data_IF_379426090889
#
_entry.id   IF_379426090889
#
_cell.length_a   1.000
_cell.length_b   1.000
_cell.length_c   1.000
_cell.angle_alpha   90.00
_cell.angle_beta   90.00
_cell.angle_gamma   90.00
#
_symmetry.space_group_name_H-M   'P 1'
#
loop_
_entity.id
_entity.type
_entity.pdbx_description
1 polymer ?
#
# COMPACT_ATOMS: atom_id res chain seq x y z
N UNK A 1 -13.77 1.67 -0.62
CA UNK A 1 -13.90 0.71 -1.78
C UNK A 1 -12.15 0.28 -1.49
N UNK A 2 -12.00 -0.84 -0.89
CA UNK A 2 -10.65 -1.31 -0.49
C UNK A 2 -9.32 -1.08 -1.26
N UNK A 3 -8.17 -0.36 -0.41
CA UNK A 3 -7.37 -0.51 -0.79
C UNK A 3 -6.54 -2.37 -1.06
N UNK A 4 -7.34 -3.27 -0.97
CA UNK A 4 -7.03 -4.32 -0.23
C UNK A 4 -6.73 -5.63 -0.95
N UNK A 5 -8.14 -5.39 -2.44
CA UNK A 5 -8.88 -6.10 -3.36
C UNK A 5 -7.71 -6.95 -4.02
N UNK A 6 -6.35 -6.83 -4.26
CA UNK A 6 -5.29 -7.19 -4.48
C UNK A 6 -4.44 -8.09 -4.36
N UNK A 7 -4.04 -9.29 -3.29
CA UNK A 7 -3.66 -10.30 -3.18
C UNK A 7 -4.30 -11.73 -3.66
N UNK A 8 -4.38 -12.05 -4.86
CA UNK A 8 -5.25 -13.24 -5.73
C UNK A 8 -4.08 -14.05 -5.38
N UNK A 9 -4.27 -15.21 -4.63
CA UNK A 9 -3.37 -16.51 -4.70
C UNK A 9 -3.80 -17.04 -5.76
N UNK A 10 -2.76 -17.72 -6.74
CA UNK A 10 -2.92 -18.71 -7.31
C UNK A 10 -3.01 -19.79 -6.69
N UNK A 11 -3.51 -20.80 -6.74
CA UNK A 11 -3.46 -21.97 -6.25
C UNK A 11 -3.75 -23.15 -7.85
N UNK A 12 -3.25 -23.75 -8.20
CA UNK A 12 -3.28 -25.21 -8.77
C UNK A 12 -4.72 -26.12 -8.17
N UNK A 13 -5.44 -26.11 -9.14
CA UNK A 13 -6.97 -27.67 -9.13
C UNK A 13 -5.92 -28.64 -8.84
N UNK A 14 -6.57 -29.34 -7.62
CA UNK A 14 -6.37 -30.83 -7.89
C UNK A 14 -7.86 -31.67 -7.69
N UNK A 15 -8.42 -32.11 -8.25
CA UNK A 15 -10.07 -32.76 -8.13
C UNK A 15 -9.49 -33.84 -7.55
N UNK A 16 -10.39 -34.21 -6.27
CA UNK A 16 -10.65 -35.78 -5.54
C UNK A 16 -12.09 -35.22 -5.30
N UNK A 17 -12.96 -35.67 -5.35
CA UNK A 17 -14.13 -36.42 -4.76
C UNK A 17 -14.06 -36.56 -3.45
N UNK A 18 -15.27 -36.58 -2.04
CA UNK A 18 -15.90 -37.67 -1.72
C UNK A 18 -17.37 -37.20 -0.98
N UNK A 19 -18.60 -37.34 -1.10
CA UNK A 19 -19.94 -37.33 -0.83
C UNK A 19 -20.46 -37.62 0.43
N UNK A 20 -20.58 -36.49 1.26
CA UNK A 20 -21.88 -37.59 1.88
C UNK A 20 -22.26 -36.51 2.59
N UNK A 21 -23.98 -36.81 2.35
CA UNK A 21 -25.27 -36.30 2.75
C UNK A 21 -25.49 -36.67 4.43
N UNK A 22 -26.52 -35.81 4.92
CA UNK A 22 -27.58 -35.83 6.30
C UNK A 22 -28.01 -34.61 6.14
N UNK A 23 -29.07 -34.66 5.89
CA UNK A 23 -30.95 -33.95 5.91
C UNK A 23 -30.94 -34.35 7.52
N UNK A 24 -31.62 -33.29 8.22
CA UNK A 24 -31.93 -33.46 8.81
C UNK A 24 -33.12 -32.01 9.56
N UNK A 25 -34.52 -32.83 9.32
CA UNK A 25 -35.63 -31.92 8.89
C UNK A 25 -35.90 -31.70 10.55
N UNK A 26 -37.21 -30.87 10.69
CA UNK A 26 -38.57 -30.60 11.47
C UNK A 26 -38.26 -29.61 12.37
N UNK A 27 -39.02 -28.92 12.62
CA UNK A 27 -40.33 -28.33 12.43
C UNK A 27 -40.83 -28.48 14.16
N UNK A 28 -41.26 -27.19 14.69
CA UNK A 28 -42.22 -27.15 15.56
C UNK A 28 -42.83 -25.40 15.58
N UNK A 29 -44.50 -25.23 14.96
CA UNK A 29 -44.76 -24.23 15.05
C UNK A 29 -45.51 -24.51 17.02
N UNK A 30 -46.35 -23.63 17.10
CA UNK A 30 -47.24 -23.23 18.04
C UNK A 30 -47.73 -21.67 18.62
N UNK A 31 -47.89 -20.73 19.15
CA UNK A 31 -49.66 -20.40 18.97
C UNK A 31 -49.56 -19.55 19.70
N UNK A 32 -50.77 -18.98 18.99
CA UNK A 32 -51.21 -17.56 19.52
C UNK A 32 -52.12 -17.56 20.62
N UNK A 33 -51.90 -16.52 21.06
CA UNK A 33 -52.86 -15.38 21.98
C UNK A 33 -53.26 -14.53 22.42
N UNK A 34 -54.20 -13.68 21.73
CA UNK A 34 -55.04 -12.36 22.61
C UNK A 34 -55.33 -12.45 23.99
N UNK A 35 -55.16 -11.34 24.29
CA UNK A 35 -56.26 -10.28 25.13
C UNK A 35 -56.09 -9.12 24.80
N UNK A 36 -56.63 -8.74 24.87
CA UNK A 36 -57.65 -7.11 24.45
C UNK A 36 -57.87 -6.73 25.92
N UNK A 37 -57.38 -5.47 26.56
CA UNK A 37 -58.10 -4.72 27.62
C UNK A 37 -57.80 -3.33 27.26
N UNK A 38 -59.39 -2.40 26.60
CA UNK A 38 -59.65 -1.49 26.46
C UNK A 38 -59.23 -0.39 28.20
N UNK A 39 -59.16 0.52 28.25
CA UNK A 39 -59.74 1.48 28.86
C UNK A 39 -58.89 2.94 28.20
N UNK A 40 -59.93 4.11 28.16
CA UNK A 40 -60.23 5.22 27.92
C UNK A 40 -59.54 6.09 28.80
N UNK A 41 -59.26 7.74 28.48
CA UNK A 41 -59.63 8.76 29.04
C UNK A 41 -58.61 9.71 29.31
N UNK A 42 -57.97 10.77 29.24
CA UNK A 42 -58.04 11.84 29.23
C UNK A 42 -56.46 12.93 29.26
N UNK A 43 -56.38 13.61 28.09
CA UNK A 43 -56.30 15.05 28.02
C UNK A 43 -55.04 14.90 28.98
N UNK A 44 -54.05 15.63 28.27
CA UNK A 44 -53.07 16.43 28.71
C UNK A 44 -52.01 17.21 27.33
N UNK A 45 -52.21 18.18 26.98
CA UNK A 45 -51.20 18.82 26.08
C UNK A 45 -49.93 19.11 26.78
N UNK A 46 -48.83 18.93 26.06
CA UNK A 46 -47.55 19.25 26.10
C UNK A 46 -46.13 19.20 25.32
N UNK A 47 -46.50 20.28 24.30
CA UNK A 47 -45.86 19.91 23.21
C UNK A 47 -43.88 20.04 23.61
N UNK A 48 -43.27 18.99 23.76
CA UNK A 48 -41.65 19.28 24.12
C UNK A 48 -41.73 18.30 22.76
N UNK A 49 -41.10 19.22 21.92
CA UNK A 49 -39.98 18.59 20.85
C UNK A 49 -38.50 18.40 21.21
N UNK A 50 -38.64 16.98 21.55
CA UNK A 50 -37.37 16.55 21.61
C UNK A 50 -36.87 16.51 20.08
N UNK A 51 -35.93 17.12 20.04
CA UNK A 51 -34.83 17.97 19.42
C UNK A 51 -33.70 16.47 19.76
N UNK A 52 -33.67 15.34 18.88
CA UNK A 52 -32.57 14.58 19.38
C UNK A 52 -31.52 15.20 18.68
N UNK A 53 -30.64 16.60 19.54
CA UNK A 53 -29.42 16.41 19.47
C UNK A 53 -28.55 15.35 19.13
N UNK A 54 -28.53 15.20 17.92
CA UNK A 54 -27.19 14.53 17.52
C UNK A 54 -26.35 15.10 17.75
N UNK A 55 -25.72 14.99 19.12
CA UNK A 55 -24.07 15.40 19.51
C UNK A 55 -23.24 14.36 18.44
N UNK A 56 -22.80 14.38 17.66
CA UNK A 56 -21.74 14.09 17.32
C UNK A 56 -20.39 14.64 18.67
N UNK A 57 -20.03 14.02 19.01
CA UNK A 57 -19.47 14.23 20.60
C UNK A 57 -18.33 14.90 20.30
N UNK A 58 -17.94 16.33 20.60
CA UNK A 58 -16.74 17.21 20.54
C UNK A 58 -15.19 16.12 19.91
N UNK A 59 -15.15 15.43 20.97
CA UNK A 59 -14.03 14.07 21.14
C UNK A 59 -14.02 13.45 19.59
N UNK A 60 -14.74 13.29 19.11
CA UNK A 60 -15.25 12.20 17.50
C UNK A 60 -14.41 13.39 16.90
N UNK A 61 -15.01 14.10 16.32
CA UNK A 61 -14.06 15.50 15.86
C UNK A 61 -13.08 15.57 15.55
N UNK A 62 -12.08 15.79 17.15
CA UNK A 62 -10.88 15.70 17.27
C UNK A 62 -10.54 14.98 16.97
N UNK A 63 -10.57 13.31 17.22
CA UNK A 63 -9.86 12.36 16.43
C UNK A 63 -9.65 12.14 15.02
N UNK A 64 -10.98 12.33 14.36
CA UNK A 64 -10.58 12.63 13.12
C UNK A 64 -9.18 13.62 12.34
N UNK A 65 -9.66 15.06 13.06
CA UNK A 65 -8.85 15.87 12.64
C UNK A 65 -7.41 15.63 12.92
N UNK A 66 -6.87 14.58 14.26
CA UNK A 66 -6.07 13.85 14.59
C UNK A 66 -5.15 12.79 13.57
N UNK A 67 -5.94 12.57 12.71
CA UNK A 67 -6.02 11.21 12.00
C UNK A 67 -5.44 12.03 10.38
N UNK A 68 -5.59 12.96 10.30
CA UNK A 68 -5.40 14.07 9.15
C UNK A 68 -4.22 14.71 9.47
N UNK A 69 -3.58 14.75 10.65
CA UNK A 69 -2.26 15.74 10.67
C UNK A 69 -1.23 15.17 9.90
N UNK A 70 -0.24 15.91 9.50
CA UNK A 70 1.02 15.57 9.02
C UNK A 70 1.98 14.72 10.11
N UNK A 71 2.57 13.41 9.75
CA UNK A 71 3.35 12.54 10.68
C UNK A 71 4.86 12.37 9.72
N UNK A 72 5.73 13.04 10.69
CA UNK A 72 6.79 12.82 10.49
C UNK A 72 7.95 13.23 11.41
N UNK A 73 9.32 12.58 11.20
CA UNK A 73 10.28 13.13 12.14
C UNK A 73 10.39 14.82 12.26
N UNK A 74 10.46 15.19 13.05
CA UNK A 74 10.54 16.52 13.60
C UNK A 74 12.30 17.49 12.85
N UNK A 75 13.05 16.15 12.84
CA UNK A 75 14.05 16.81 11.57
C UNK A 75 14.13 16.31 9.98
N UNK A 76 12.87 15.71 9.77
CA UNK A 76 12.79 15.68 8.39
C UNK A 76 13.59 16.28 7.44
N UNK A 77 13.34 17.78 7.66
CA UNK A 77 13.95 18.79 7.08
C UNK A 77 15.47 18.90 6.63
N UNK A 78 15.85 18.29 7.96
CA UNK A 78 17.28 18.39 7.97
C UNK A 78 17.92 16.62 7.42
N UNK A 79 17.05 15.76 8.03
CA UNK A 79 17.56 14.39 7.79
C UNK A 79 17.24 13.68 6.55
N UNK A 80 16.12 14.06 6.29
CA UNK A 80 14.59 13.90 5.26
C UNK A 80 14.27 12.80 5.84
N UNK A 81 12.86 11.52 4.97
CA UNK A 81 13.07 11.62 3.40
C UNK A 81 12.63 13.25 3.02
N UNK A 82 13.57 13.78 1.48
CA UNK A 82 13.25 15.29 1.28
C UNK A 82 12.52 15.29 0.17
N UNK A 83 11.83 16.65 0.22
CA UNK A 83 11.44 17.09 -1.07
C UNK A 83 11.96 17.80 -2.14
N UNK A 84 12.17 16.82 -3.60
CA UNK A 84 12.95 17.87 -4.33
C UNK A 84 13.05 19.67 -5.03
N UNK A 85 12.10 20.35 -3.80
CA UNK A 85 12.88 21.53 -3.71
C UNK A 85 13.42 21.85 -2.55
N UNK A 86 13.69 20.58 -1.58
CA UNK A 86 14.48 21.23 -0.39
C UNK A 86 16.03 21.50 -0.76
N UNK A 87 16.88 21.85 0.04
CA UNK A 87 18.13 21.46 0.09
C UNK A 87 18.47 19.66 0.62
N UNK A 88 19.21 19.47 0.11
CA UNK A 88 19.68 17.97 0.59
C UNK A 88 20.95 17.67 0.02
N UNK A 89 21.72 16.21 0.66
CA UNK A 89 23.09 16.03 0.84
C UNK A 89 23.23 15.38 -0.64
N UNK A 90 24.87 15.66 -1.49
CA UNK A 90 24.79 15.28 -2.69
C UNK A 90 25.25 14.16 -2.28
N UNK A 91 24.45 12.51 -2.65
CA UNK A 91 24.88 11.44 -2.83
C UNK A 91 24.44 10.63 -4.15
N UNK A 92 25.22 9.67 -4.35
CA UNK A 92 24.65 8.53 -5.71
C UNK A 92 23.35 8.04 -5.33
N UNK A 93 22.63 8.67 -5.95
CA UNK A 93 21.38 8.41 -6.01
C UNK A 93 20.63 7.54 -6.94
N UNK A 94 20.09 5.89 -7.12
CA UNK A 94 19.09 5.82 -7.97
C UNK A 94 17.78 6.76 -8.47
N UNK A 95 18.07 6.78 -9.68
CA UNK A 95 16.84 7.85 -9.96
C UNK A 95 15.41 6.49 -10.64
N UNK A 96 14.82 6.61 -10.14
CA UNK A 96 13.16 6.59 -10.25
C UNK A 96 12.22 7.30 -10.31
N UNK A 97 12.19 8.01 -11.05
CA UNK A 97 11.69 9.30 -11.35
C UNK A 97 10.83 9.99 -9.96
N UNK A 98 9.54 9.55 -9.30
CA UNK A 98 8.98 9.99 -8.19
C UNK A 98 9.77 9.62 -6.85
N UNK A 99 10.92 9.05 -7.01
CA UNK A 99 11.79 8.20 -5.80
C UNK A 99 13.37 8.39 -6.21
N UNK A 100 13.95 8.91 -5.94
CA UNK A 100 15.64 8.87 -5.67
C UNK A 100 16.32 8.73 -4.49
N UNK A 101 16.99 6.98 -5.22
CA UNK A 101 16.93 6.23 -3.49
C UNK A 101 18.35 6.18 -3.27
N UNK A 102 19.25 6.41 -2.45
CA UNK A 102 20.75 6.11 -2.46
C UNK A 102 20.99 5.00 -2.70
N UNK A 103 22.14 4.97 -3.09
CA UNK A 103 22.96 2.83 -3.35
C UNK A 103 23.88 3.07 -2.62
N UNK A 104 24.24 1.97 -1.99
CA UNK A 104 25.29 1.36 -1.54
C UNK A 104 26.01 0.22 -2.13
N UNK A 105 27.22 -0.31 -1.70
CA UNK A 105 27.92 -1.60 -2.16
C UNK A 105 26.85 -2.51 -1.35
N UNK A 106 26.45 -3.70 -2.85
CA UNK A 106 25.96 -4.77 -2.25
C UNK A 106 24.57 -4.92 -2.39
N UNK A 107 24.28 -3.70 -2.49
CA UNK A 107 22.27 -3.48 -2.20
C UNK A 107 21.99 -4.12 -3.51
N UNK A 108 21.03 -4.75 -3.25
CA UNK A 108 20.06 -5.06 -4.84
C UNK A 108 18.87 -4.20 -4.66
N UNK A 109 18.39 -4.03 -6.16
CA UNK A 109 17.25 -3.08 -6.02
C UNK A 109 16.42 -4.18 -6.84
N UNK A 110 15.12 -3.90 -6.40
CA UNK A 110 14.18 -4.35 -7.20
C UNK A 110 12.78 -3.95 -7.29
N UNK A 111 12.08 -3.80 -8.45
CA UNK A 111 11.13 -2.93 -9.00
C UNK A 111 10.07 -3.96 -9.42
N UNK A 112 8.64 -3.15 -7.85
CA UNK A 112 7.74 -3.97 -8.25
C UNK A 112 6.93 -3.87 -9.50
N UNK A 113 6.41 -4.18 -10.29
CA UNK A 113 5.18 -3.62 -11.14
C UNK A 113 4.05 -4.24 -11.05
N UNK A 114 2.95 -3.56 -12.09
CA UNK A 114 1.49 -4.18 -11.80
C UNK A 114 2.01 -4.61 -13.60
N UNK A 115 1.19 -6.07 -12.92
CA UNK A 115 1.36 -6.91 -14.69
C UNK A 115 -0.05 -6.39 -15.51
N UNK A 116 -0.85 -5.79 -15.58
CA UNK A 116 -1.56 -5.12 -16.58
C UNK A 116 -1.05 -3.98 -16.98
N UNK A 117 -0.37 -3.07 -16.10
CA UNK A 117 -0.31 -2.01 -16.76
C UNK A 117 1.38 -1.87 -17.19
N UNK A 118 2.23 -2.75 -17.05
CA UNK A 118 3.67 -2.45 -16.72
C UNK A 118 4.27 -1.40 -16.15
N UNK A 119 3.47 -0.63 -14.77
CA UNK A 119 3.87 0.19 -14.15
C UNK A 119 4.55 -0.01 -13.04
N UNK A 120 5.20 0.43 -12.36
CA UNK A 120 6.55 0.29 -11.12
C UNK A 120 5.81 1.23 -10.12
N UNK A 121 5.43 0.03 -9.72
CA UNK A 121 4.46 0.52 -8.32
C UNK A 121 5.18 0.75 -7.00
N UNK A 122 6.34 -0.01 -6.82
CA UNK A 122 7.32 0.11 -5.55
C UNK A 122 8.83 -0.41 -5.83
N UNK A 123 9.91 0.07 -5.23
CA UNK A 123 10.98 -0.13 -4.85
C UNK A 123 11.04 -0.95 -3.71
N UNK A 124 11.94 -2.34 -3.81
CA UNK A 124 12.36 -2.99 -3.02
C UNK A 124 13.89 -2.86 -2.65
N UNK A 125 14.65 -2.46 -1.50
CA UNK A 125 15.64 -2.66 -1.36
C UNK A 125 16.35 -3.30 -0.40
N UNK A 126 17.40 -4.51 -1.08
CA UNK A 126 17.71 -5.35 -0.10
C UNK A 126 19.09 -5.46 0.28
N UNK A 127 19.47 -5.28 1.31
CA UNK A 127 20.98 -4.98 2.19
C UNK A 127 21.13 -6.01 3.27
N UNK A 128 21.96 -6.78 3.08
CA UNK A 128 22.43 -7.52 4.71
C UNK A 128 21.52 -8.74 5.13
N UNK A 129 20.75 -9.32 4.61
CA UNK A 129 19.37 -9.88 4.34
C UNK A 129 17.99 -9.40 4.96
N UNK A 130 17.89 -8.22 5.05
CA UNK A 130 16.71 -7.36 5.35
C UNK A 130 16.69 -6.38 4.05
N UNK A 131 15.07 -6.09 4.19
CA UNK A 131 14.39 -5.38 2.91
C UNK A 131 13.40 -4.32 3.52
N UNK A 132 13.84 -3.00 2.53
CA UNK A 132 12.81 -2.38 2.79
C UNK A 132 12.27 -2.29 1.30
N UNK A 133 10.99 -2.28 1.14
CA UNK A 133 9.87 -2.14 0.36
C UNK A 133 9.64 -0.31 0.56
N UNK A 134 9.80 0.48 -0.72
CA UNK A 134 9.21 1.50 -0.43
C UNK A 134 7.76 2.02 -1.33
N UNK A 135 7.23 2.66 -1.22
CA UNK A 135 6.04 3.43 -2.58
C UNK A 135 5.42 4.81 -1.96
N UNK A 136 5.47 5.60 -2.84
CA UNK A 136 5.11 7.05 -2.45
C UNK A 136 3.69 7.16 -3.29
N UNK A 137 3.04 8.22 -2.75
CA UNK A 137 1.52 8.61 -2.78
C UNK A 137 1.30 9.87 -2.89
N UNK A 138 0.71 10.30 -3.55
CA UNK A 138 0.21 12.03 -3.37
C UNK A 138 -0.89 12.71 -2.20
N UNK A 139 -0.38 13.81 -1.71
CA UNK A 139 -1.05 13.86 -0.85
C UNK A 139 -1.78 15.28 -0.97
N UNK A 140 -2.41 15.83 -0.14
CA UNK A 140 -2.39 17.47 -0.05
C UNK A 140 -1.62 18.41 1.06
N UNK A 141 -1.65 19.50 0.57
CA UNK A 141 -0.75 20.21 1.34
C UNK A 141 -1.12 20.11 2.79
N UNK A 142 -2.25 19.56 3.16
CA UNK A 142 -2.74 20.18 4.82
C UNK A 142 -2.76 19.18 5.15
N UNK A 143 -2.80 18.06 4.68
CA UNK A 143 -2.96 17.07 5.28
C UNK A 143 -2.11 15.87 4.77
N UNK A 144 -2.22 15.06 6.15
CA UNK A 144 -1.04 13.95 6.15
C UNK A 144 -1.84 12.72 5.84
N UNK A 145 -0.96 11.47 5.50
CA UNK A 145 -1.89 10.16 5.07
C UNK A 145 -1.46 8.87 6.07
N UNK A 146 -0.41 8.75 6.87
CA UNK A 146 0.54 8.32 7.66
C UNK A 146 -0.48 8.00 9.10
N UNK A 147 -1.07 8.62 9.64
CA UNK A 147 -1.73 8.25 10.59
C UNK A 147 -2.96 7.35 10.43
N UNK A 148 -3.60 7.89 9.43
CA UNK A 148 -5.47 7.31 8.91
C UNK A 148 -4.47 5.61 8.39
N UNK A 149 -3.29 5.86 7.54
CA UNK A 149 -2.60 4.71 7.50
C UNK A 149 -2.61 3.44 8.14
N UNK A 150 -1.93 3.67 9.15
CA UNK A 150 -1.35 2.77 9.90
C UNK A 150 -2.87 2.41 10.90
N UNK A 151 -3.23 3.16 11.33
CA UNK A 151 -4.84 2.46 11.97
C UNK A 151 -5.58 1.90 11.53
N UNK A 152 -6.29 1.87 10.07
CA UNK A 152 -6.50 1.56 9.08
C UNK A 152 -5.60 -0.08 8.70
N UNK A 153 -4.05 -0.23 8.77
CA UNK A 153 -3.48 -1.13 8.90
C UNK A 153 -3.57 -2.14 10.43
N UNK A 154 -4.09 -1.32 11.16
CA UNK A 154 -4.09 -2.10 13.00
C UNK A 154 -4.96 -2.57 13.13
N UNK A 155 -6.10 -2.35 12.24
CA UNK A 155 -7.28 -2.68 12.47
C UNK A 155 -7.39 -3.91 11.10
N UNK A 156 -7.15 -3.48 10.03
CA UNK A 156 -6.72 -4.96 9.02
C UNK A 156 -5.86 -6.46 9.98
N UNK A 157 -4.84 -6.09 10.51
CA UNK A 157 -3.91 -6.93 11.32
C UNK A 157 -4.93 -7.68 11.68
N UNK A 158 -5.61 -7.13 13.34
CA UNK A 158 -6.72 -7.53 14.38
C UNK A 158 -7.76 -8.59 13.44
N UNK A 159 -8.13 -8.02 12.08
CA UNK A 159 -9.15 -9.11 11.70
C UNK A 159 -8.66 -10.31 10.85
N UNK A 160 -7.75 -10.12 10.77
CA UNK A 160 -6.70 -11.23 10.46
C UNK A 160 -6.37 -12.33 11.28
N UNK A 161 -6.61 -11.87 12.81
CA UNK A 161 -6.39 -12.63 13.64
C UNK A 161 -4.48 -11.98 14.13
N UNK A 162 -4.14 -11.11 13.82
CA UNK A 162 -2.54 -10.94 13.84
C UNK A 162 -2.91 -9.77 14.95
N UNK A 163 -1.18 -9.36 14.95
CA UNK A 163 -0.91 -8.68 16.10
C UNK A 163 -0.37 -7.15 16.00
N UNK A 164 -0.51 -6.43 16.44
CA UNK A 164 0.22 -4.79 15.90
C UNK A 164 0.41 -4.03 17.01
N UNK A 165 2.16 -3.23 17.21
CA UNK A 165 2.46 -2.41 18.07
C UNK A 165 2.44 -1.05 17.21
N UNK A 166 2.45 -0.02 18.17
CA UNK A 166 2.93 1.37 17.70
C UNK A 166 4.46 1.25 18.65
N UNK A 167 5.48 1.92 17.75
CA UNK A 167 6.41 2.01 18.15
C UNK A 167 6.94 3.62 17.82
N UNK A 168 7.71 4.17 18.09
CA UNK A 168 8.38 5.75 18.37
C UNK A 168 9.94 5.21 17.96
N UNK A 169 10.47 5.89 16.88
CA UNK A 169 11.96 5.97 16.38
C UNK A 169 12.11 6.57 15.60
N UNK A 170 13.67 7.11 15.18
CA UNK A 170 14.13 7.89 14.59
C UNK A 170 12.70 8.08 13.28
N UNK A 171 12.17 7.37 12.50
CA UNK A 171 11.85 7.58 11.36
C UNK A 171 10.15 8.08 12.08
N UNK A 172 10.07 8.44 13.38
CA UNK A 172 8.46 8.93 13.81
C UNK A 172 7.94 7.51 14.60
N UNK A 173 6.44 7.82 14.19
CA UNK A 173 5.62 6.45 14.92
C UNK A 173 5.80 5.65 13.48
N UNK A 174 6.15 4.67 14.07
CA UNK A 174 5.77 2.98 13.15
C UNK A 174 5.21 2.21 13.57
N UNK A 175 4.45 1.07 13.38
CA UNK A 175 3.39 0.22 13.00
C UNK A 175 4.20 -1.50 13.15
N UNK A 176 4.53 -2.21 14.21
CA UNK A 176 5.13 -3.31 14.20
C UNK A 176 3.83 -4.33 14.02
N UNK A 177 3.97 -5.27 13.17
CA UNK A 177 2.74 -6.53 12.45
C UNK A 177 3.16 -7.96 12.71
N UNK A 178 2.59 -8.37 13.45
CA UNK A 178 2.80 -10.09 13.14
C UNK A 178 1.12 -10.55 12.54
N UNK A 179 1.01 -11.38 11.13
CA UNK A 179 0.13 -11.83 10.83
C UNK A 179 0.25 -13.56 10.52
N UNK A 180 -0.73 -14.45 10.83
CA UNK A 180 -0.77 -15.28 10.97
C UNK A 180 -0.03 -15.76 9.52
N UNK A 181 0.83 -16.98 8.81
CA UNK A 181 1.22 -17.35 7.99
C UNK A 181 1.57 -18.83 7.77
N UNK A 182 1.55 -19.09 6.57
CA UNK A 182 2.08 -20.95 6.48
C UNK A 182 3.97 -20.56 5.80
N UNK A 183 4.55 -21.08 6.26
CA UNK A 183 5.92 -21.26 6.35
C UNK A 183 6.08 -21.93 4.75
N UNK A 184 7.11 -21.99 4.52
CA UNK A 184 7.40 -22.73 3.28
C UNK A 184 7.31 -23.91 2.90
N UNK A 185 7.45 -24.87 4.35
CA UNK A 185 7.13 -26.67 4.65
C UNK A 185 5.21 -26.45 4.73
N UNK A 186 4.34 -25.30 4.81
CA UNK A 186 3.36 -25.71 4.66
C UNK A 186 2.51 -25.29 5.88
N UNK A 187 3.98 -25.08 7.60
CA UNK A 187 3.44 -25.20 8.80
C UNK A 187 2.74 -24.00 9.14
N UNK A 188 1.61 -23.98 10.08
CA UNK A 188 1.45 -22.52 10.38
C UNK A 188 2.76 -21.95 11.06
N UNK A 189 2.74 -20.87 11.23
CA UNK A 189 3.92 -20.04 11.64
C UNK A 189 2.99 -18.38 11.73
N UNK A 190 4.08 -17.45 11.56
CA UNK A 190 4.00 -15.93 11.82
C UNK A 190 4.93 -15.27 10.98
N UNK A 191 4.05 -13.86 10.29
CA UNK A 191 5.21 -13.11 9.58
C UNK A 191 5.36 -11.72 10.25
N UNK A 192 6.53 -11.36 10.65
CA UNK A 192 6.44 -10.16 11.26
C UNK A 192 7.02 -9.12 10.19
N UNK A 193 6.61 -8.02 10.07
CA UNK A 193 6.89 -7.01 9.27
C UNK A 193 6.74 -5.70 10.49
N UNK A 194 7.40 -4.29 9.55
CA UNK A 194 7.44 -3.38 10.04
C UNK A 194 6.79 -2.27 9.23
N UNK A 195 5.98 -1.43 9.45
CA UNK A 195 5.48 -0.64 8.65
C UNK A 195 6.22 1.36 9.18
N UNK A 196 7.01 1.48 8.25
CA UNK A 196 6.90 3.38 8.77
C UNK A 196 5.95 4.44 7.44
N UNK A 197 5.90 5.29 7.77
CA UNK A 197 5.62 6.39 7.17
C UNK A 197 5.79 7.45 7.50
N UNK A 198 5.75 8.43 6.39
CA UNK A 198 6.65 10.21 6.62
C UNK A 198 5.68 10.82 5.87
N UNK A 199 5.43 11.43 6.05
CA UNK A 199 4.69 12.93 4.97
C UNK A 199 5.23 13.53 4.71
N UNK A 200 5.12 13.81 3.64
CA UNK A 200 6.28 15.59 3.19
C UNK A 200 4.91 16.36 2.87
N UNK A 201 5.62 17.62 2.26
CA UNK A 201 4.53 19.19 1.57
C UNK A 201 3.68 18.56 0.66
N UNK A 202 3.81 17.48 0.02
CA UNK A 202 2.56 17.08 -0.76
C UNK A 202 2.64 15.77 -1.29
N UNK A 203 3.10 15.09 -0.51
CA UNK A 203 3.63 13.42 -0.82
C UNK A 203 3.42 12.46 0.58
N UNK A 204 3.58 11.48 0.66
CA UNK A 204 3.85 10.42 1.74
C UNK A 204 4.66 9.41 1.12
N UNK A 205 5.71 9.12 2.11
CA UNK A 205 5.97 7.81 1.36
C UNK A 205 5.84 6.73 2.39
N UNK A 206 5.43 5.62 2.43
CA UNK A 206 5.47 4.09 2.82
C UNK A 206 6.67 3.34 3.19
N UNK A 207 7.33 2.60 4.14
CA UNK A 207 8.60 1.71 3.85
C UNK A 207 7.63 0.93 4.71
N UNK A 208 8.02 -0.58 4.19
CA UNK A 208 8.18 -1.63 4.57
C UNK A 208 8.63 -2.46 4.92
N UNK A 209 9.46 -2.71 6.05
CA UNK A 209 10.46 -3.62 6.55
C UNK A 209 10.39 -5.02 6.66
N UNK A 210 11.36 -5.72 6.16
CA UNK A 210 11.21 -7.25 6.13
C UNK A 210 12.88 -7.76 6.30
N UNK A 211 12.32 -8.86 6.55
CA UNK A 211 13.75 -10.23 7.04
C UNK A 211 14.20 -10.15 7.94
N UNK A 212 15.61 -9.89 7.97
CA UNK A 212 16.56 -9.41 8.99
C UNK A 212 15.94 -7.80 9.18
N UNK A 213 15.93 -7.00 8.65
CA UNK A 213 15.26 -5.77 8.88
C UNK A 213 14.25 -5.65 10.09
N UNK A 214 13.56 -6.64 10.56
CA UNK A 214 12.59 -6.68 11.46
C UNK A 214 13.15 -7.53 13.12
N UNK A 215 14.19 -8.10 12.77
CA UNK A 215 14.85 -8.73 14.09
C UNK A 215 16.45 -8.23 14.38
N UNK A 216 16.74 -7.75 13.54
CA UNK A 216 18.25 -6.96 13.68
C UNK A 216 18.23 -5.87 14.21
N UNK A 217 18.72 -4.91 14.61
CA UNK A 217 18.64 -3.68 14.62
C UNK A 217 19.68 -2.67 13.99
N UNK A 218 20.52 -3.56 13.77
CA UNK A 218 22.33 -2.54 13.06
C UNK A 218 21.55 -2.80 11.35
N UNK A 219 20.94 -4.31 10.90
CA UNK A 219 20.39 -3.73 9.18
C UNK A 219 19.63 -2.91 9.44
N UNK A 220 18.79 -3.13 10.34
CA UNK A 220 17.10 -1.92 10.37
C UNK A 220 17.97 -0.44 10.12
N UNK A 221 19.15 -0.55 11.25
CA UNK A 221 19.42 1.54 11.48
C UNK A 221 20.07 1.53 9.66
N UNK A 222 20.80 0.94 9.39
CA UNK A 222 21.14 0.96 7.92
C UNK A 222 20.25 0.95 6.40
N UNK A 223 18.98 0.03 6.55
CA UNK A 223 18.11 0.24 5.72
C UNK A 223 17.12 1.74 5.84
N UNK A 224 16.97 2.11 7.09
CA UNK A 224 16.38 3.39 7.94
C UNK A 224 17.05 4.41 7.57
N UNK A 225 18.45 4.46 7.63
CA UNK A 225 19.23 5.82 6.92
C UNK A 225 19.29 5.75 5.58
N UNK A 226 18.97 4.55 4.36
CA UNK A 226 19.00 4.70 2.79
C UNK A 226 17.42 5.29 2.80
N UNK A 227 16.18 5.21 3.60
CA UNK A 227 15.24 5.46 3.73
C UNK A 227 14.77 7.14 4.07
N UNK A 228 16.04 7.76 4.77
CA UNK A 228 15.87 8.94 5.40
C UNK A 228 17.06 9.71 3.97
N UNK A 229 17.51 9.17 3.23
CA UNK A 229 18.23 9.39 2.35
C UNK A 229 17.68 9.62 1.28
N UNK A 230 16.35 9.25 1.29
CA UNK A 230 15.41 9.13 -0.28
C UNK A 230 15.07 10.90 -0.90
N UNK A 231 14.99 10.84 -1.87
CA UNK A 231 14.30 12.86 -2.40
C UNK A 231 13.05 12.34 -2.86
N UNK A 232 12.32 12.67 -2.89
CA UNK A 232 10.76 12.55 -3.14
C UNK A 232 10.61 13.57 -4.58
N UNK A 233 10.62 13.11 -5.55
CA UNK A 233 9.75 13.99 -6.84
C UNK A 233 8.16 14.08 -6.86
N UNK A 234 7.34 14.52 -6.48
CA UNK A 234 5.76 14.00 -6.81
C UNK A 234 5.48 15.09 -8.01
N UNK A 235 5.97 15.85 -8.44
CA UNK A 235 5.61 16.07 -9.70
C UNK A 235 5.19 17.68 -9.44
N UNK A 236 4.90 18.04 -10.72
CA UNK A 236 3.60 19.20 -10.95
C UNK A 236 2.31 18.76 -11.71
N UNK A 237 1.93 17.47 -11.61
CA UNK A 237 0.84 17.55 -12.45
C UNK A 237 -0.57 16.89 -11.42
N UNK A 238 -1.56 17.20 -11.51
CA UNK A 238 -2.61 17.07 -10.53
C UNK A 238 -3.06 15.69 -10.64
N UNK A 239 -2.78 15.21 -8.91
CA UNK A 239 -3.15 13.64 -8.60
C UNK A 239 -4.16 13.75 -7.63
N UNK A 240 -4.99 12.82 -7.68
CA UNK A 240 -6.51 12.29 -6.62
C UNK A 240 -5.20 12.41 -5.36
N UNK A 241 -5.62 12.83 -4.21
CA UNK A 241 -5.49 12.37 -2.71
C UNK A 241 -5.24 10.96 -2.66
N UNK A 242 -4.09 10.38 -1.82
CA UNK A 242 -4.28 9.07 -1.45
C UNK A 242 -3.41 8.22 -2.85
N UNK A 243 -3.60 8.64 -4.55
CA UNK A 243 -2.67 8.25 -5.54
C UNK A 243 -1.47 7.78 -5.22
N UNK A 244 -1.16 6.44 -5.75
CA UNK A 244 0.14 5.97 -5.84
C UNK A 244 0.86 6.40 -7.10
N UNK A 245 1.89 7.47 -6.59
CA UNK A 245 2.90 7.93 -7.68
C UNK A 245 3.87 7.02 -8.23
N UNK A 246 3.41 6.54 -9.39
CA UNK A 246 3.95 5.40 -10.46
C UNK A 246 5.41 5.94 -10.18
N UNK A 247 6.57 4.93 -10.38
CA UNK A 247 8.21 4.93 -10.63
C UNK A 247 8.32 4.65 -12.05
N UNK A 248 9.27 5.46 -12.44
CA UNK A 248 10.30 4.57 -13.35
C UNK A 248 11.26 3.76 -13.56
N UNK A 249 11.40 2.46 -14.31
CA UNK A 249 12.73 2.24 -14.46
C UNK A 249 13.93 2.92 -14.68
N UNK A 250 15.04 2.92 -14.35
CA UNK A 250 16.10 3.52 -14.88
C UNK A 250 16.68 3.01 -15.92
N UNK A 251 16.81 4.49 -16.75
CA UNK A 251 17.46 4.32 -17.85
C UNK A 251 19.27 3.56 -17.27
N UNK A 252 19.52 2.67 -17.95
CA UNK A 252 20.67 1.96 -17.95
C UNK A 252 21.25 2.68 -19.41
N UNK A 253 22.46 3.90 -18.63
CA UNK A 253 23.30 4.33 -19.83
C UNK A 253 24.34 3.43 -20.30
N UNK A 254 23.81 2.90 -21.44
CA UNK A 254 24.43 2.00 -22.37
C UNK A 254 23.91 0.83 -22.85
N UNK A 255 22.55 0.81 -22.81
CA UNK A 255 21.73 -0.01 -24.11
C UNK A 255 21.59 0.74 -25.19
N UNK A 256 21.81 1.40 -25.98
CA UNK A 256 21.88 1.61 -27.12
C UNK A 256 21.88 0.27 -28.17
N UNK A 257 21.31 -0.32 -28.00
CA UNK A 257 21.09 -2.15 -28.49
C UNK A 257 20.27 -1.48 -29.91
N UNK A 258 21.12 -1.68 -30.60
CA UNK A 258 21.20 -2.32 -32.10
C UNK A 258 19.84 -3.47 -32.18
N UNK A 259 18.56 -3.01 -32.10
CA UNK A 259 17.16 -3.44 -32.88
C UNK A 259 16.27 -2.31 -33.48
N UNK A 260 17.12 -1.58 -33.89
CA UNK A 260 16.60 -1.07 -35.03
C UNK A 260 16.73 -1.97 -36.32
N UNK A 261 15.84 -3.28 -36.09
CA UNK A 261 16.27 -3.98 -37.43
C UNK A 261 15.00 -3.10 -38.19
N UNK A 262 16.02 -2.62 -39.39
CA UNK A 262 15.41 -1.78 -40.70
C UNK A 262 13.94 -2.71 -40.74
N UNK A 263 12.84 -1.89 -40.36
CA UNK A 263 11.46 -1.90 -41.44
C UNK A 263 11.18 -1.25 -42.45
N UNK A 264 12.13 -1.37 -43.35
CA UNK A 264 12.73 -1.06 -44.74
C UNK A 264 12.68 -2.33 -45.31
N UNK A 265 12.84 -3.43 -45.37
CA UNK A 265 13.08 -4.54 -46.33
C UNK A 265 11.61 -5.49 -46.18
N UNK A 266 10.03 -4.78 -45.77
CA UNK A 266 9.17 -5.16 -46.67
C UNK A 266 8.49 -4.13 -47.28
N UNK A 267 8.69 -4.05 -48.66
CA UNK A 267 7.65 -3.65 -49.54
C UNK A 267 7.20 -4.71 -50.42
N UNK A 268 5.66 -5.15 -49.71
CA UNK A 268 4.79 -5.42 -50.55
C UNK A 268 4.36 -5.31 -52.25
N UNK A 269 5.31 -4.72 -52.62
CA UNK A 269 5.13 -3.90 -54.25
C UNK A 269 6.19 -3.85 -55.40
N UNK A 270 7.27 -4.49 -54.85
CA UNK A 270 8.42 -4.67 -56.10
C UNK A 270 7.28 -5.98 -56.81
N UNK A 271 7.08 -5.70 -57.87
CA UNK A 271 6.81 -6.65 -58.82
C UNK A 271 8.17 -7.45 -59.25
N UNK A 272 8.55 -8.65 -58.83
CA UNK A 272 9.02 -9.84 -58.83
C UNK A 272 9.30 -9.60 -60.86
N UNK A 273 10.59 -9.84 -61.26
CA UNK A 273 10.76 -9.88 -62.62
C UNK A 273 9.66 -10.55 -63.61
N UNK A 274 9.38 -10.02 -64.41
CA UNK A 274 8.49 -11.08 -65.59
C UNK A 274 9.19 -11.88 -66.16
N UNK A 275 9.18 -13.49 -66.02
CA UNK A 275 9.52 -14.49 -66.94
C UNK A 275 9.18 -14.47 -68.18
N UNK A 276 10.12 -14.17 -69.01
CA UNK A 276 9.81 -13.96 -70.70
C UNK A 276 10.33 -15.18 -71.38
N UNK A 277 9.55 -16.40 -71.36
CA UNK A 277 9.81 -17.34 -72.15
C UNK A 277 10.38 -16.72 -73.93
N UNK A 278 11.30 -17.34 -73.50
CA UNK A 278 12.11 -17.65 -74.89
C UNK A 278 11.87 -19.55 -75.56
N UNK A 279 10.93 -18.93 -76.34
CA UNK A 279 10.87 -20.04 -77.90
C UNK A 279 12.39 -21.29 -77.70
#
# INVERSE_FOLDING_TARGET
>A
MGLFSRFKKSTPTNEDDVRADEEFTDDDELDAQDADTDTEDADTADDDVDEADASESDDDIDEEEALLEKSAPFDRSEKGPFDISEEYPEHDRLDLGALKVPVVDGMQVRLDTDDDSQRVLAVTLIHEGGGIQLQAFATPRSEGLWNTVRQQLSESVSSQGGESSELHTSLGKELAIEVPAKTESGRPGKRAMRFAGIDGPRWFVRAVFSGKAVTDDEVRAELSALFRGVVVDRGQEAMAPRELIALTAPQVDGDDGEDQKDEDELNPFERGPEITEVR
#
